data_IF_286143394032
#
_entry.id   IF_286143394032
#
_cell.length_a   1.000
_cell.length_b   1.000
_cell.length_c   1.000
_cell.angle_alpha   90.00
_cell.angle_beta   90.00
_cell.angle_gamma   90.00
#
_symmetry.space_group_name_H-M   'P 1'
#
loop_
_entity.id
_entity.type
_entity.pdbx_description
1 polymer ?
#
# COMPACT_ATOMS: atom_id res chain seq x y z
N UNK A 1 -17.40 32.51 15.52
CA UNK A 1 -18.53 32.09 15.18
C UNK A 1 -19.03 30.96 14.82
N UNK A 2 -19.45 30.13 15.35
CA UNK A 2 -19.57 29.07 14.03
C UNK A 2 -21.54 28.46 14.38
N UNK A 3 -21.66 27.39 13.57
CA UNK A 3 -22.73 26.34 13.65
C UNK A 3 -22.48 25.27 13.32
N UNK A 4 -22.79 24.20 14.52
CA UNK A 4 -22.87 22.66 14.87
C UNK A 4 -24.06 22.13 14.29
N UNK A 5 -24.18 21.33 12.94
CA UNK A 5 -25.05 20.69 12.61
C UNK A 5 -24.76 19.27 12.76
N UNK A 6 -25.73 18.56 13.45
CA UNK A 6 -26.19 17.37 13.94
C UNK A 6 -27.36 17.04 13.39
N UNK A 7 -27.32 14.83 13.50
CA UNK A 7 -28.76 14.54 13.40
C UNK A 7 -29.09 14.17 14.51
N UNK A 8 -30.07 14.16 14.81
CA UNK A 8 -31.25 13.58 15.63
C UNK A 8 -31.00 12.16 15.53
N UNK A 9 -31.05 11.20 15.21
CA UNK A 9 -30.64 10.12 14.95
C UNK A 9 -29.22 9.42 15.41
N UNK A 10 -28.22 10.63 15.33
CA UNK A 10 -27.05 9.98 15.64
C UNK A 10 -26.12 9.37 14.45
N UNK A 11 -27.19 9.23 13.22
CA UNK A 11 -26.64 8.59 12.06
C UNK A 11 -25.38 9.19 11.75
N UNK A 12 -25.41 10.59 11.91
CA UNK A 12 -24.31 11.31 11.02
C UNK A 12 -23.20 12.32 12.53
N UNK A 13 -22.04 12.19 12.49
CA UNK A 13 -20.95 12.75 13.05
C UNK A 13 -21.97 14.27 13.01
N UNK A 14 -21.59 15.32 14.32
CA UNK A 14 -21.48 16.46 14.04
C UNK A 14 -20.48 17.42 13.18
N UNK A 15 -21.17 18.15 12.62
CA UNK A 15 -20.55 19.33 11.36
C UNK A 15 -20.18 20.57 11.33
N UNK A 16 -19.27 21.07 11.53
CA UNK A 16 -19.29 22.46 12.11
C UNK A 16 -19.29 23.66 10.55
N UNK A 17 -19.38 24.62 10.64
CA UNK A 17 -19.13 25.78 9.36
C UNK A 17 -19.10 26.83 10.75
N UNK A 18 -18.07 27.83 9.95
CA UNK A 18 -17.42 28.66 10.68
C UNK A 18 -17.41 29.92 9.90
N UNK A 19 -17.97 31.41 10.63
CA UNK A 19 -17.57 32.62 9.89
C UNK A 19 -16.29 32.81 10.29
N UNK A 20 -15.58 33.75 9.30
CA UNK A 20 -13.90 34.38 9.25
C UNK A 20 -13.42 34.38 10.78
N UNK A 21 -12.65 33.98 11.58
CA UNK A 21 -12.01 34.33 12.51
C UNK A 21 -11.71 35.79 12.82
N UNK A 22 -12.18 36.07 14.12
CA UNK A 22 -12.01 37.85 14.19
C UNK A 22 -10.64 37.54 15.46
N UNK A 23 -9.85 38.72 15.47
CA UNK A 23 -9.04 39.10 16.18
C UNK A 23 -9.71 40.31 17.42
N UNK A 24 -9.65 39.92 18.55
CA UNK A 24 -9.90 40.77 19.50
C UNK A 24 -10.11 42.52 19.01
N UNK A 25 -11.22 42.89 19.42
CA UNK A 25 -11.29 44.41 18.89
C UNK A 25 -12.38 44.96 20.70
N UNK A 26 -12.06 45.95 20.36
CA UNK A 26 -13.11 46.91 21.30
C UNK A 26 -14.63 47.52 20.86
N UNK A 27 -14.63 46.84 19.26
CA UNK A 27 -16.00 47.21 18.80
C UNK A 27 -17.16 46.37 18.87
N UNK A 28 -18.24 45.89 19.00
CA UNK A 28 -19.12 45.34 18.48
C UNK A 28 -19.12 44.91 16.78
N UNK A 29 -18.94 44.01 15.92
CA UNK A 29 -18.93 43.96 14.47
C UNK A 29 -19.67 43.09 14.29
N UNK A 30 -20.51 42.96 12.97
CA UNK A 30 -21.50 42.19 12.56
C UNK A 30 -20.64 40.75 12.08
N UNK A 31 -21.43 39.56 12.56
CA UNK A 31 -20.63 38.75 11.66
C UNK A 31 -21.58 37.65 11.07
N UNK A 32 -21.51 37.28 10.04
CA UNK A 32 -22.38 36.60 8.79
C UNK A 32 -22.04 35.60 8.58
N UNK A 33 -22.58 34.27 8.51
CA UNK A 33 -22.39 33.14 8.10
C UNK A 33 -23.55 32.69 7.66
N UNK A 34 -23.06 31.87 6.07
CA UNK A 34 -24.46 31.39 5.19
C UNK A 34 -23.87 30.27 4.55
N UNK A 35 -24.38 28.87 4.79
CA UNK A 35 -24.38 27.28 4.03
C UNK A 35 -25.82 27.21 3.99
N UNK A 36 -25.38 25.96 3.17
CA UNK A 36 -26.67 24.85 2.52
C UNK A 36 -26.75 23.89 3.85
N UNK A 37 -27.71 23.49 4.28
CA UNK A 37 -27.71 22.63 5.21
C UNK A 37 -28.40 21.04 4.40
N UNK A 38 -27.49 20.53 4.94
CA UNK A 38 -27.34 19.52 4.45
C UNK A 38 -28.10 18.43 4.53
N UNK A 39 -28.50 17.45 3.38
CA UNK A 39 -29.28 16.18 3.90
C UNK A 39 -29.14 15.10 5.15
N UNK A 40 -29.90 15.18 5.89
CA UNK A 40 -29.56 14.01 7.46
C UNK A 40 -28.84 15.10 8.63
N UNK A 41 -29.01 16.01 8.23
CA UNK A 41 -28.88 17.01 9.61
C UNK A 41 -29.78 17.92 9.80
N UNK A 42 -30.72 17.80 10.81
CA UNK A 42 -31.82 17.90 11.13
C UNK A 42 -31.90 18.63 12.58
N UNK A 43 -30.49 19.03 13.20
CA UNK A 43 -30.57 20.33 14.07
C UNK A 43 -28.82 21.22 14.45
N UNK A 44 -29.68 22.03 14.12
CA UNK A 44 -28.04 23.58 14.45
C UNK A 44 -28.16 23.73 15.68
N UNK A 45 -26.61 24.05 15.78
CA UNK A 45 -26.47 24.82 17.70
C UNK A 45 -25.61 26.09 17.20
N UNK A 46 -25.61 27.24 17.46
CA UNK A 46 -25.15 28.26 17.36
C UNK A 46 -23.80 28.01 18.17
N UNK A 47 -22.39 27.90 17.86
CA UNK A 47 -21.22 27.92 19.01
C UNK A 47 -20.27 29.49 18.48
N UNK A 48 -19.75 29.38 19.53
CA UNK A 48 -18.87 30.41 19.80
C UNK A 48 -17.45 30.04 20.58
N UNK A 49 -16.01 30.03 19.56
CA UNK A 49 -14.74 29.72 20.36
C UNK A 49 -13.98 30.77 19.95
N UNK A 50 -13.60 30.71 20.91
CA UNK A 50 -11.74 31.45 20.53
C UNK A 50 -10.34 30.81 21.52
N UNK A 51 -9.36 30.76 20.87
CA UNK A 51 -7.94 31.15 21.29
C UNK A 51 -7.47 32.07 22.24
N UNK A 52 -6.68 31.72 23.42
CA UNK A 52 -6.17 32.65 24.15
C UNK A 52 -7.38 32.83 25.19
N UNK A 53 -6.62 33.75 26.20
CA UNK A 53 -7.17 34.52 27.48
C UNK A 53 -8.45 35.64 26.78
N UNK A 54 -9.40 35.36 27.05
CA UNK A 54 -10.52 36.85 26.83
C UNK A 54 -12.10 36.40 26.78
N UNK A 55 -12.80 37.06 27.03
CA UNK A 55 -14.14 37.33 27.08
C UNK A 55 -14.72 37.37 26.02
N UNK A 56 -15.68 36.53 25.59
CA UNK A 56 -16.80 37.18 23.66
C UNK A 56 -18.07 37.42 24.55
N UNK A 57 -18.61 38.86 23.90
CA UNK A 57 -20.14 38.94 24.26
C UNK A 57 -20.44 38.87 22.63
N UNK A 58 -21.46 38.68 22.85
CA UNK A 58 -22.70 37.91 21.40
C UNK A 58 -24.23 38.54 21.88
N UNK A 59 -24.46 39.26 20.84
CA UNK A 59 -26.24 39.95 21.00
C UNK A 59 -26.81 40.33 19.54
N UNK A 60 -28.23 39.91 19.43
CA UNK A 60 -28.53 39.44 18.08
C UNK A 60 -28.51 38.76 17.17
N UNK A 61 -27.98 37.89 17.95
CA UNK A 61 -28.32 36.28 17.14
C UNK A 61 -29.26 35.86 16.32
N UNK A 62 -29.89 36.10 14.81
CA UNK A 62 -30.28 35.31 14.16
C UNK A 62 -30.36 34.77 13.36
N UNK A 63 -31.42 34.19 12.77
CA UNK A 63 -30.78 32.29 11.52
C UNK A 63 -32.07 33.31 10.47
N UNK A 64 -31.64 33.17 9.75
CA UNK A 64 -32.31 33.43 8.31
C UNK A 64 -32.57 32.77 7.44
N UNK A 65 -33.77 32.34 6.88
CA UNK A 65 -33.76 31.32 5.54
C UNK A 65 -32.95 32.03 4.24
N UNK A 66 -32.36 31.42 3.67
CA UNK A 66 -32.19 32.39 2.43
C UNK A 66 -32.11 30.90 1.20
N UNK A 67 -32.40 31.52 0.02
CA UNK A 67 -32.02 30.46 -1.43
C UNK A 67 -30.50 29.72 -0.94
N UNK A 68 -30.88 28.03 -1.64
CA UNK A 68 -29.72 27.23 -1.33
C UNK A 68 -28.59 27.76 -2.44
N UNK A 69 -27.31 28.19 -1.78
CA UNK A 69 -26.05 28.28 -2.15
C UNK A 69 -25.68 27.86 -3.67
N UNK A 70 -26.13 26.56 -3.15
CA UNK A 70 -25.28 25.47 -4.34
C UNK A 70 -24.63 24.98 -4.81
N UNK A 71 -23.47 25.35 -3.61
CA UNK A 71 -22.06 25.46 -3.36
C UNK A 71 -21.37 24.28 -3.84
N UNK A 72 -22.06 23.07 -3.92
CA UNK A 72 -21.22 21.95 -4.20
C UNK A 72 -20.44 21.41 -5.46
N UNK A 73 -19.45 20.98 -5.02
CA UNK A 73 -18.48 20.37 -6.41
C UNK A 73 -18.92 18.78 -6.48
N UNK A 74 -19.61 18.75 -7.61
CA UNK A 74 -20.06 17.51 -8.19
C UNK A 74 -18.98 16.71 -8.96
N UNK A 75 -18.61 15.37 -8.81
CA UNK A 75 -18.05 14.53 -9.80
C UNK A 75 -19.05 13.01 -9.87
N UNK A 76 -19.35 13.03 -11.12
CA UNK A 76 -19.87 11.81 -11.52
C UNK A 76 -21.27 11.73 -9.91
N UNK A 77 -21.67 10.77 -9.48
CA UNK A 77 -22.06 10.49 -8.44
C UNK A 77 -21.98 11.47 -6.52
N UNK A 78 -21.18 11.60 -7.24
CA UNK A 78 -20.13 12.09 -5.85
C UNK A 78 -20.56 13.86 -5.74
N UNK A 79 -20.67 14.39 -4.49
CA UNK A 79 -20.99 15.52 -4.15
C UNK A 79 -20.16 16.07 -3.13
N UNK A 80 -19.02 17.06 -3.30
CA UNK A 80 -18.00 17.66 -2.09
C UNK A 80 -18.75 19.14 -1.67
N UNK A 81 -19.33 19.32 -0.64
CA UNK A 81 -20.21 20.43 -0.34
C UNK A 81 -18.83 20.96 0.76
N UNK A 82 -18.50 22.23 0.62
CA UNK A 82 -17.58 23.14 1.12
C UNK A 82 -18.66 24.04 2.10
N UNK A 83 -17.83 24.39 3.43
CA UNK A 83 -18.98 24.95 4.62
C UNK A 83 -18.44 26.24 5.14
N UNK A 84 -18.95 26.75 5.24
CA UNK A 84 -17.96 28.17 6.00
C UNK A 84 -17.89 29.66 4.93
N UNK A 85 -17.55 30.31 5.00
CA UNK A 85 -17.33 32.23 4.37
C UNK A 85 -16.29 32.66 5.14
N UNK A 86 -15.25 32.50 5.16
CA UNK A 86 -14.48 31.42 3.72
C UNK A 86 -14.46 29.64 4.13
N UNK A 87 -14.48 29.08 3.28
CA UNK A 87 -14.53 27.58 3.52
C UNK A 87 -13.12 26.69 4.81
N UNK A 88 -14.52 26.31 5.53
CA UNK A 88 -13.41 26.16 6.91
C UNK A 88 -13.65 24.15 7.04
N UNK A 89 -14.76 23.95 6.37
CA UNK A 89 -14.92 22.51 6.42
C UNK A 89 -15.60 21.69 4.84
N UNK A 90 -15.31 20.28 5.00
CA UNK A 90 -16.18 19.83 4.01
C UNK A 90 -16.79 18.65 4.09
N UNK A 91 -18.19 18.23 3.33
CA UNK A 91 -18.42 16.38 3.50
C UNK A 91 -18.91 16.70 2.12
N UNK A 92 -18.07 15.24 2.12
CA UNK A 92 -18.32 13.88 0.57
C UNK A 92 -19.70 13.52 0.71
N UNK A 93 -20.55 13.83 -0.03
CA UNK A 93 -21.88 12.56 -0.56
C UNK A 93 -21.40 11.56 -1.69
N UNK A 94 -22.13 10.57 -1.45
CA UNK A 94 -22.57 9.95 -2.57
C UNK A 94 -23.73 9.50 -2.50
N UNK A 95 -24.26 9.59 -3.68
CA UNK A 95 -26.33 9.45 -3.96
C UNK A 95 -26.59 9.50 -2.37
N UNK A 96 -26.69 10.97 -1.77
CA UNK A 96 -27.19 11.20 -0.93
C UNK A 96 -26.85 10.57 0.59
N UNK A 97 -25.59 9.89 0.48
CA UNK A 97 -24.97 9.14 1.87
C UNK A 97 -23.87 9.47 2.27
N UNK A 98 -23.88 10.20 3.47
CA UNK A 98 -22.41 10.71 3.82
C UNK A 98 -21.12 9.82 3.87
N UNK A 99 -19.46 10.29 3.14
CA UNK A 99 -18.97 9.40 3.37
C UNK A 99 -17.84 9.49 4.21
N UNK A 100 -17.57 11.07 3.83
CA UNK A 100 -16.47 11.52 4.94
C UNK A 100 -17.03 13.08 5.35
N UNK A 101 -17.21 13.30 6.58
CA UNK A 101 -17.48 14.43 7.08
C UNK A 101 -16.29 15.12 8.15
N UNK A 102 -16.35 16.66 7.92
CA UNK A 102 -15.80 17.27 8.84
C UNK A 102 -14.30 16.97 8.25
N UNK A 103 -14.23 17.85 7.11
CA UNK A 103 -12.86 17.96 6.32
C UNK A 103 -12.28 19.42 7.60
N UNK A 104 -12.07 19.51 8.41
CA UNK A 104 -11.77 20.36 8.63
C UNK A 104 -10.15 21.11 9.06
N UNK A 105 -10.37 22.53 9.21
CA UNK A 105 -8.85 22.55 9.21
C UNK A 105 -8.61 23.29 10.37
N UNK A 106 -9.40 23.32 11.79
CA UNK A 106 -9.59 23.41 12.85
C UNK A 106 -10.53 22.44 13.95
N UNK A 107 -9.91 21.90 14.81
CA UNK A 107 -11.00 20.65 15.27
C UNK A 107 -11.08 21.65 16.66
N UNK A 108 -12.45 21.37 16.81
CA UNK A 108 -13.14 22.48 18.37
C UNK A 108 -13.45 21.46 19.13
N UNK A 109 -13.54 21.07 20.34
CA UNK A 109 -14.16 20.26 21.53
C UNK A 109 -14.55 21.24 22.59
N UNK A 110 -15.01 20.63 23.58
CA UNK A 110 -15.26 21.11 25.47
C UNK A 110 -14.44 22.32 25.58
N UNK A 111 -12.86 21.56 25.66
CA UNK A 111 -11.49 22.59 25.67
C UNK A 111 -11.12 23.62 24.97
N UNK A 112 -11.96 23.86 23.44
CA UNK A 112 -11.50 24.82 22.70
C UNK A 112 -11.16 24.78 21.63
N UNK A 113 -10.71 25.66 20.76
CA UNK A 113 -10.25 25.52 19.26
C UNK A 113 -9.38 25.61 19.09
N UNK A 114 -9.02 24.52 18.07
CA UNK A 114 -7.20 24.37 18.15
C UNK A 114 -7.12 24.29 16.52
N UNK A 115 -6.28 24.02 15.86
CA UNK A 115 -5.33 24.24 14.80
C UNK A 115 -5.81 25.42 13.88
N UNK A 116 -5.96 25.73 12.57
CA UNK A 116 -6.10 26.87 11.78
C UNK A 116 -7.05 27.53 11.49
N UNK A 117 -7.90 28.39 12.36
CA UNK A 117 -9.10 29.05 12.20
C UNK A 117 -9.21 29.67 11.54
N UNK A 118 -8.34 30.44 10.52
CA UNK A 118 -7.76 31.70 10.02
C UNK A 118 -8.22 31.18 8.61
N UNK A 119 -8.14 29.96 8.26
CA UNK A 119 -8.08 28.67 6.81
C UNK A 119 -8.66 29.11 6.29
N UNK A 120 -8.29 28.89 5.15
CA UNK A 120 -9.15 28.64 4.20
C UNK A 120 -9.51 27.15 3.11
N UNK A 121 -10.55 26.50 3.52
CA UNK A 121 -10.61 25.33 2.07
C UNK A 121 -11.57 25.88 0.89
N UNK A 122 -10.64 25.23 -0.15
CA UNK A 122 -11.94 25.17 -1.01
C UNK A 122 -11.77 23.71 -2.02
N UNK A 123 -12.84 23.60 -2.76
CA UNK A 123 -13.05 22.07 -3.73
C UNK A 123 -13.02 22.75 -5.03
N UNK A 124 -12.27 21.67 -5.77
CA UNK A 124 -12.58 22.31 -7.60
C UNK A 124 -12.49 20.48 -7.77
N UNK A 125 -13.17 20.18 -8.74
CA UNK A 125 -13.35 19.13 -9.68
C UNK A 125 -12.01 19.05 -10.45
N UNK A 126 -11.61 17.77 -10.48
CA UNK A 126 -10.40 17.05 -11.32
C UNK A 126 -10.99 16.09 -12.26
N UNK A 127 -9.74 15.77 -12.87
CA UNK A 127 -10.11 14.55 -13.49
C UNK A 127 -10.37 12.92 -13.11
N UNK A 128 -10.03 12.90 -11.70
CA UNK A 128 -10.13 11.75 -11.38
C UNK A 128 -11.13 11.75 -9.85
N UNK A 129 -11.39 13.21 -9.44
CA UNK A 129 -12.17 13.19 -8.10
C UNK A 129 -12.38 14.73 -7.89
N UNK A 130 -11.37 15.24 -6.89
CA UNK A 130 -11.70 16.57 -6.34
C UNK A 130 -10.38 16.83 -5.70
N UNK A 131 -10.10 18.21 -5.83
CA UNK A 131 -8.88 18.79 -5.25
C UNK A 131 -9.44 19.58 -4.42
N UNK A 132 -8.71 19.61 -2.79
CA UNK A 132 -9.21 20.23 -1.65
C UNK A 132 -7.76 21.03 -1.12
N UNK A 133 -8.00 22.59 -1.90
CA UNK A 133 -6.65 23.48 -1.29
C UNK A 133 -6.89 24.38 -0.45
N UNK A 134 -6.14 24.41 0.10
CA UNK A 134 -5.60 25.09 1.71
C UNK A 134 -4.76 26.23 1.54
N UNK A 135 -5.58 27.89 1.57
CA UNK A 135 -4.86 29.08 0.95
C UNK A 135 -4.14 29.57 2.19
N UNK A 136 -2.95 29.39 2.72
CA UNK A 136 -2.12 30.20 3.74
C UNK A 136 -2.21 29.67 4.51
N UNK A 137 -1.85 28.44 4.52
CA UNK A 137 -1.79 27.40 5.67
C UNK A 137 -0.41 26.94 6.05
N UNK A 138 -0.43 27.44 7.43
CA UNK A 138 0.83 27.10 8.06
C UNK A 138 1.33 25.70 8.47
N UNK A 139 3.06 25.70 8.34
CA UNK A 139 3.56 24.33 8.22
C UNK A 139 2.68 23.33 8.91
N UNK A 140 2.22 24.07 10.46
CA UNK A 140 1.99 22.96 11.24
C UNK A 140 0.00 22.83 11.42
N UNK A 141 -0.37 23.13 9.97
CA UNK A 141 -1.75 23.04 9.88
C UNK A 141 -2.07 21.64 9.72
N UNK A 142 -3.13 21.59 10.22
CA UNK A 142 -3.35 19.72 10.05
C UNK A 142 -4.99 19.86 9.56
N UNK A 143 -5.02 18.38 8.88
CA UNK A 143 -6.69 18.64 8.30
C UNK A 143 -7.37 17.34 9.11
N UNK A 144 -8.78 17.57 9.83
CA UNK A 144 -9.13 16.63 10.29
C UNK A 144 -10.41 16.08 9.70
N UNK A 145 -10.76 14.99 9.74
CA UNK A 145 -11.73 14.69 9.12
C UNK A 145 -12.41 12.75 9.78
N UNK A 146 -13.65 12.84 9.56
CA UNK A 146 -14.43 11.50 9.93
C UNK A 146 -14.88 10.69 8.46
N UNK A 147 -14.34 9.72 8.92
CA UNK A 147 -14.41 8.21 7.17
C UNK A 147 -15.98 7.68 8.60
N UNK A 148 -16.56 7.33 7.96
CA UNK A 148 -17.79 6.98 8.14
C UNK A 148 -17.70 5.01 7.77
N UNK A 149 -18.15 4.39 8.60
CA UNK A 149 -17.92 2.97 8.73
C UNK A 149 -19.38 2.76 7.88
N UNK A 150 -19.53 1.60 6.81
CA UNK A 150 -20.43 0.71 6.33
C UNK A 150 -20.36 -0.08 7.97
N UNK A 151 -21.62 -0.47 8.17
CA UNK A 151 -21.70 -1.43 9.64
C UNK A 151 -21.75 -2.85 9.24
N UNK A 152 -21.19 -3.16 8.13
CA UNK A 152 -20.61 -4.29 7.79
C UNK A 152 -19.11 -4.42 7.59
N UNK A 153 -18.45 -3.42 7.50
CA UNK A 153 -17.31 -2.85 7.61
C UNK A 153 -16.05 -2.71 8.49
N UNK A 154 -16.71 -3.00 9.80
CA UNK A 154 -16.61 -2.94 10.93
C UNK A 154 -15.50 -4.42 11.50
N UNK A 155 -14.38 -4.30 12.13
CA UNK A 155 -13.17 -4.95 12.63
C UNK A 155 -12.18 -5.79 11.32
N UNK A 156 -12.87 -5.00 9.92
CA UNK A 156 -12.11 -5.76 8.96
C UNK A 156 -10.74 -5.20 8.06
N UNK A 157 -9.76 -6.13 8.47
CA UNK A 157 -8.66 -5.74 8.27
C UNK A 157 -8.84 -4.92 6.70
N UNK A 158 -8.33 -4.12 6.40
CA UNK A 158 -8.13 -3.02 4.57
C UNK A 158 -8.60 -2.33 4.69
N UNK A 159 -9.91 -1.89 5.15
CA UNK A 159 -10.64 -1.13 4.74
C UNK A 159 -9.62 0.80 4.80
N UNK A 160 -8.84 0.56 6.11
CA UNK A 160 -7.69 1.62 6.12
C UNK A 160 -6.81 1.17 5.34
N UNK A 161 -5.96 1.96 4.48
CA UNK A 161 -4.56 1.74 4.32
C UNK A 161 -3.89 2.70 3.89
N UNK A 162 -2.67 2.95 4.37
CA UNK A 162 -1.47 3.91 3.84
C UNK A 162 -0.28 3.63 2.75
N UNK A 163 -0.17 4.36 2.12
CA UNK A 163 1.56 3.97 1.27
C UNK A 163 2.42 5.20 1.57
N UNK A 164 3.81 4.57 1.23
CA UNK A 164 4.58 5.51 1.44
C UNK A 164 6.15 5.03 1.26
N UNK A 165 7.06 5.53 1.41
CA UNK A 165 8.77 4.91 1.31
C UNK A 165 8.45 3.22 1.61
N UNK A 166 8.08 3.08 3.24
CA UNK A 166 8.18 1.82 3.55
C UNK A 166 7.20 0.72 2.90
N UNK A 167 6.73 1.48 1.96
CA UNK A 167 5.33 0.93 1.53
C UNK A 167 3.90 0.93 1.65
N UNK A 168 3.40 -0.62 1.74
CA UNK A 168 1.95 -0.57 1.59
C UNK A 168 1.28 -0.96 2.99
N UNK A 169 0.86 -0.28 3.48
CA UNK A 169 0.69 -0.98 5.28
C UNK A 169 -1.41 -0.65 5.48
N UNK A 170 -1.85 -2.37 5.82
CA UNK A 170 -3.17 -1.87 5.80
C UNK A 170 -3.27 -1.74 7.60
N UNK A 171 -4.53 -0.75 8.19
CA UNK A 171 -4.75 -0.76 9.37
C UNK A 171 -6.15 -1.08 9.33
N UNK A 172 -6.02 -2.09 10.88
CA UNK A 172 -7.57 -2.38 11.26
C UNK A 172 -8.41 -1.51 12.15
N UNK A 173 -7.35 -0.29 12.73
CA UNK A 173 -8.01 0.13 13.83
C UNK A 173 -7.36 1.52 14.37
N UNK A 174 -6.91 2.11 15.72
CA UNK A 174 -6.04 3.10 15.74
C UNK A 174 -4.71 3.25 15.40
N UNK A 175 -4.04 3.99 14.60
CA UNK A 175 -2.75 4.14 14.16
C UNK A 175 -2.26 5.70 14.01
N UNK A 176 -0.75 5.62 13.57
CA UNK A 176 0.15 6.90 13.28
C UNK A 176 1.24 6.12 12.69
N UNK A 177 1.12 6.90 11.39
CA UNK A 177 1.90 6.43 10.33
C UNK A 177 2.90 8.13 9.74
N UNK A 178 3.64 8.14 10.28
CA UNK A 178 4.81 9.09 9.09
C UNK A 178 5.39 8.79 7.88
N UNK A 179 5.60 9.46 6.95
CA UNK A 179 6.45 9.52 5.29
C UNK A 179 4.87 8.79 4.40
N UNK A 180 3.74 9.10 4.52
CA UNK A 180 2.74 8.59 4.15
C UNK A 180 2.14 9.32 2.66
N UNK A 181 1.96 9.26 1.99
CA UNK A 181 2.05 9.58 0.42
C UNK A 181 0.73 9.49 0.00
N UNK A 182 0.42 8.56 0.72
CA UNK A 182 -1.98 8.24 0.36
C UNK A 182 -2.33 7.72 1.80
N UNK A 183 -3.32 7.71 1.44
CA UNK A 183 -4.47 7.66 2.27
C UNK A 183 -5.37 6.95 1.30
N UNK A 184 -5.87 5.51 1.68
CA UNK A 184 -6.73 5.04 1.32
C UNK A 184 -7.69 4.51 2.17
N UNK A 185 -9.10 4.47 1.56
CA UNK A 185 -10.41 3.99 2.54
C UNK A 185 -11.14 3.82 1.35
N UNK A 186 -11.87 2.42 2.84
CA UNK A 186 -13.12 2.01 1.88
C UNK A 186 -12.34 0.62 0.96
N UNK A 187 -13.05 0.36 0.39
CA UNK A 187 -12.90 -1.16 -1.00
C UNK A 187 -13.85 -0.78 -2.02
N UNK A 188 -13.55 -1.89 -3.36
CA UNK A 188 -14.05 -1.93 -4.52
C UNK A 188 -14.73 -0.59 -4.90
N UNK A 189 -16.09 -0.09 -5.21
CA UNK A 189 -16.46 0.95 -5.95
C UNK A 189 -16.90 2.17 -5.14
N UNK A 190 -16.46 1.35 -3.36
CA UNK A 190 -16.79 2.93 -2.63
C UNK A 190 -14.97 3.24 -2.11
N UNK A 191 -14.01 2.75 -2.73
CA UNK A 191 -12.60 3.15 -2.72
C UNK A 191 -12.43 4.86 -3.22
N UNK A 192 -11.65 5.14 -1.67
CA UNK A 192 -11.09 6.25 -2.08
C UNK A 192 -10.05 6.90 -1.41
N UNK A 193 -8.78 7.55 -2.53
CA UNK A 193 -7.75 7.79 -1.94
C UNK A 193 -7.57 9.22 -1.81
N UNK A 194 -6.86 10.16 -0.60
CA UNK A 194 -6.38 10.95 -0.45
C UNK A 194 -4.91 10.86 -0.55
N UNK A 195 -4.62 11.98 -2.03
CA UNK A 195 -3.40 11.65 -2.51
C UNK A 195 -2.44 12.79 -2.06
N UNK A 196 -0.87 12.87 -1.41
CA UNK A 196 -0.24 14.00 -0.87
C UNK A 196 0.74 14.77 -1.74
N UNK A 197 1.12 15.67 -2.02
CA UNK A 197 2.17 15.82 -3.00
C UNK A 197 4.03 15.71 -2.54
N UNK A 198 3.62 15.61 -1.56
CA UNK A 198 4.91 15.02 0.14
C UNK A 198 4.34 14.20 0.93
N UNK A 199 5.43 13.94 1.46
CA UNK A 199 5.02 12.64 2.27
C UNK A 199 4.37 13.14 3.78
N UNK A 200 3.54 12.85 4.61
CA UNK A 200 2.76 13.65 5.43
C UNK A 200 2.86 12.44 6.96
N UNK A 201 2.60 13.07 7.95
CA UNK A 201 2.02 11.88 8.86
C UNK A 201 0.62 11.87 9.09
N UNK A 202 0.15 10.96 9.11
CA UNK A 202 -1.26 10.56 9.88
C UNK A 202 -1.59 9.91 10.37
N UNK A 203 -2.40 10.18 11.00
CA UNK A 203 -3.07 9.10 12.42
C UNK A 203 -4.61 9.23 12.01
N UNK A 204 -5.37 8.16 12.42
CA UNK A 204 -6.31 7.55 12.96
C UNK A 204 -6.72 7.15 14.44
N UNK A 205 -7.67 7.89 14.88
CA UNK A 205 -8.32 6.93 16.47
C UNK A 205 -9.82 6.71 15.82
N UNK A 206 -10.46 5.22 16.64
CA UNK A 206 -11.76 4.55 16.64
C UNK A 206 -12.37 5.97 17.62
N UNK A 207 -13.63 6.02 16.86
CA UNK A 207 -14.58 6.81 17.58
C UNK A 207 -16.11 5.64 17.31
N UNK A 208 -17.23 6.10 17.75
CA UNK A 208 -18.05 5.21 17.50
C UNK A 208 -19.03 5.23 16.25
N UNK A 209 -18.83 4.52 15.39
CA UNK A 209 -19.22 4.19 14.04
C UNK A 209 -18.43 4.41 12.75
N UNK A 210 -17.04 5.12 13.13
CA UNK A 210 -16.55 5.72 12.34
C UNK A 210 -14.70 5.64 12.88
N UNK A 211 -13.91 6.51 12.03
CA UNK A 211 -13.05 6.53 12.15
C UNK A 211 -11.96 8.19 11.79
N UNK A 212 -11.69 8.93 12.76
CA UNK A 212 -11.15 9.97 13.12
C UNK A 212 -9.96 10.14 12.60
N UNK A 213 -9.47 10.60 11.80
CA UNK A 213 -9.11 10.57 11.09
C UNK A 213 -7.88 12.62 11.65
N UNK A 214 -6.35 12.57 11.51
CA UNK A 214 -5.78 13.96 11.42
C UNK A 214 -4.36 13.76 10.74
N UNK A 215 -4.53 14.34 9.30
CA UNK A 215 -3.12 14.77 8.48
C UNK A 215 -2.07 16.12 8.73
N UNK A 216 -1.34 16.17 9.42
CA UNK A 216 -0.72 16.72 9.30
C UNK A 216 0.08 17.21 8.20
N UNK A 217 -0.53 18.74 7.87
CA UNK A 217 -0.37 19.17 6.35
C UNK A 217 0.98 19.17 5.42
N UNK A 218 1.94 19.40 6.75
CA UNK A 218 3.44 20.16 6.49
C UNK A 218 3.52 20.69 5.68
N UNK A 219 2.84 22.03 5.44
CA UNK A 219 3.20 22.99 4.21
C UNK A 219 2.24 22.93 2.89
N UNK A 220 1.43 21.69 2.98
CA UNK A 220 0.59 20.74 1.76
C UNK A 220 0.25 22.18 1.53
N UNK A 221 -0.14 22.68 -0.31
CA UNK A 221 -0.76 24.12 -0.46
C UNK A 221 -2.55 22.77 -1.37
N UNK A 222 -2.29 21.68 -1.38
CA UNK A 222 -3.41 20.94 -1.99
C UNK A 222 -3.55 19.10 -1.60
N UNK A 223 -4.62 18.44 -1.23
CA UNK A 223 -4.41 17.04 -1.30
C UNK A 223 -5.59 16.85 -2.50
N UNK A 224 -4.97 15.52 -3.57
CA UNK A 224 -6.14 14.87 -4.49
C UNK A 224 -7.01 14.32 -3.78
N UNK A 225 -7.91 14.04 -3.76
CA UNK A 225 -9.53 13.24 -3.25
C UNK A 225 -9.80 12.14 -4.50
N UNK A 226 -9.16 11.18 -4.89
CA UNK A 226 -9.06 10.45 -6.05
C UNK A 226 -10.26 9.38 -5.66
N UNK A 227 -11.75 9.34 -6.83
CA UNK A 227 -12.88 9.24 -6.40
C UNK A 227 -12.31 7.63 -7.67
N UNK A 228 -11.99 7.57 -8.70
CA UNK A 228 -12.19 6.70 -9.99
C UNK A 228 -10.37 6.22 -10.15
N UNK A 229 -10.59 4.91 -10.30
CA UNK A 229 -9.03 4.56 -10.35
C UNK A 229 -9.33 3.40 -11.80
N UNK A 230 -9.64 3.85 -12.65
CA UNK A 230 -10.17 3.07 -14.06
C UNK A 230 -8.84 2.58 -14.83
N UNK A 231 -7.26 4.09 -14.76
CA UNK A 231 -6.43 4.03 -15.64
C UNK A 231 -5.55 3.26 -14.34
N UNK A 232 -5.58 3.15 -13.05
CA UNK A 232 -4.50 2.06 -12.38
C UNK A 232 -5.01 0.60 -12.20
N UNK A 233 -6.33 0.66 -12.63
CA UNK A 233 -7.11 -0.59 -13.09
C UNK A 233 -6.76 -1.74 -14.09
N UNK A 234 -6.40 -0.67 -14.44
CA UNK A 234 -5.90 -1.24 -16.38
C UNK A 234 -4.26 -1.07 -16.28
N UNK A 235 -3.62 -0.41 -15.75
CA UNK A 235 -2.15 -0.30 -15.26
C UNK A 235 -2.01 -2.05 -14.44
N UNK A 236 -2.45 -2.33 -13.08
CA UNK A 236 -2.58 -3.49 -12.73
C UNK A 236 -3.04 -5.03 -13.20
N UNK A 237 -4.16 -4.42 -14.48
CA UNK A 237 -4.50 -5.42 -14.92
C UNK A 237 -3.16 -6.31 -15.62
N UNK A 238 -2.65 -5.04 -16.71
CA UNK A 238 -1.11 -5.11 -17.41
C UNK A 238 -0.29 -5.44 -17.01
N UNK A 239 -0.04 -4.98 -15.39
CA UNK A 239 1.00 -5.61 -14.38
C UNK A 239 0.85 -7.22 -14.17
N UNK A 240 -0.51 -7.77 -14.34
CA UNK A 240 -0.67 -9.08 -14.13
C UNK A 240 -0.64 -9.79 -14.90
N UNK A 241 -1.19 -9.58 -16.27
CA UNK A 241 -0.61 -10.11 -17.68
C UNK A 241 0.90 -9.98 -17.69
N UNK A 242 1.41 -9.17 -17.45
CA UNK A 242 2.98 -8.98 -17.90
C UNK A 242 3.42 -10.37 -17.23
N UNK A 243 3.01 -10.84 -16.10
CA UNK A 243 3.72 -11.56 -15.02
C UNK A 243 3.20 -12.98 -15.45
N UNK A 244 2.02 -13.13 -16.25
CA UNK A 244 1.77 -14.43 -16.61
C UNK A 244 2.35 -14.61 -17.99
N UNK A 245 2.93 -13.55 -18.34
CA UNK A 245 3.75 -13.83 -19.94
C UNK A 245 4.95 -14.37 -19.20
N UNK A 246 5.66 -13.87 -18.35
CA UNK A 246 7.37 -13.76 -17.80
C UNK A 246 6.90 -15.52 -17.20
N UNK A 247 6.01 -16.00 -16.41
CA UNK A 247 6.06 -16.85 -16.06
C UNK A 247 6.04 -18.32 -17.43
N UNK A 248 4.92 -17.98 -18.34
CA UNK A 248 4.60 -18.35 -19.45
C UNK A 248 6.10 -19.20 -19.89
N UNK A 249 6.88 -17.91 -20.10
CA UNK A 249 8.27 -17.53 -20.74
C UNK A 249 9.73 -18.51 -20.12
N UNK A 250 9.22 -18.71 -18.72
CA UNK A 250 10.31 -19.22 -17.74
C UNK A 250 11.09 -18.51 -17.21
N UNK A 251 10.46 -17.43 -17.30
CA UNK A 251 11.12 -15.73 -16.89
C UNK A 251 10.96 -15.56 -15.22
N UNK A 252 11.21 -16.34 -14.38
CA UNK A 252 10.54 -16.46 -12.93
C UNK A 252 11.02 -15.26 -12.45
N UNK A 253 11.83 -14.44 -12.80
CA UNK A 253 12.23 -13.49 -11.99
C UNK A 253 11.86 -11.72 -12.37
N UNK A 254 11.63 -12.35 -13.97
CA UNK A 254 10.54 -11.25 -14.40
C UNK A 254 9.30 -11.11 -13.74
N UNK A 255 8.85 -12.56 -13.86
CA UNK A 255 7.40 -12.39 -13.08
C UNK A 255 7.53 -12.26 -11.59
N UNK A 256 8.32 -12.38 -10.63
CA UNK A 256 8.44 -11.98 -9.47
C UNK A 256 8.66 -10.42 -9.08
N UNK A 257 9.29 -9.86 -10.23
CA UNK A 257 9.50 -8.31 -10.05
C UNK A 257 7.71 -7.74 -10.59
N UNK A 258 7.68 -8.14 -11.27
CA UNK A 258 5.86 -7.77 -11.54
C UNK A 258 4.96 -7.93 -10.73
N UNK A 259 4.91 -9.12 -10.01
CA UNK A 259 4.17 -8.95 -8.68
C UNK A 259 4.29 -8.48 -7.34
N UNK A 260 5.54 -7.97 -7.64
CA UNK A 260 6.46 -7.44 -6.43
C UNK A 260 5.56 -5.58 -6.67
N UNK A 261 5.89 -5.43 -8.11
CA UNK A 261 5.82 -3.60 -8.36
C UNK A 261 4.06 -4.04 -8.53
N UNK A 262 3.15 -4.86 -8.87
CA UNK A 262 1.64 -4.34 -8.43
C UNK A 262 1.21 -4.76 -7.17
N UNK A 263 1.80 -5.35 -6.15
CA UNK A 263 1.66 -4.92 -4.66
C UNK A 263 2.08 -3.56 -4.22
N UNK A 264 3.33 -2.92 -5.06
CA UNK A 264 4.03 -2.07 -3.77
C UNK A 264 2.80 -1.02 -4.54
N UNK A 265 2.75 -0.99 -6.13
CA UNK A 265 1.63 0.07 -6.63
C UNK A 265 0.53 -0.01 -6.93
N UNK A 266 -0.43 -0.65 -6.83
CA UNK A 266 -1.80 -0.87 -6.67
C UNK A 266 -2.36 -2.35 -5.35
N UNK A 267 -2.14 -1.94 -4.27
CA UNK A 267 -1.88 -2.59 -2.97
C UNK A 267 -3.81 -2.75 -2.76
N UNK A 268 -4.80 -2.23 -3.50
CA UNK A 268 -6.27 -1.81 -3.51
C UNK A 268 -6.79 -2.66 -4.09
N UNK A 269 -6.39 -3.19 -5.26
CA UNK A 269 -6.80 -4.34 -6.13
C UNK A 269 -6.81 -5.68 -5.39
N UNK A 270 -8.08 -5.70 -4.66
CA UNK A 270 -7.76 -6.90 -3.18
C UNK A 270 -7.96 -8.20 -4.08
N UNK A 271 -8.49 -8.21 -5.53
CA UNK A 271 -8.22 -9.55 -6.34
C UNK A 271 -7.26 -9.50 -6.97
N UNK A 272 -6.19 -8.47 -7.09
CA UNK A 272 -4.64 -9.31 -7.78
C UNK A 272 -4.04 -9.22 -6.80
N UNK A 273 -4.15 -8.54 -5.82
CA UNK A 273 -2.96 -8.58 -4.61
C UNK A 273 -2.97 -10.23 -4.17
N UNK A 274 -4.41 -10.72 -4.22
CA UNK A 274 -4.45 -11.99 -3.08
C UNK A 274 -3.66 -12.61 -3.78
N UNK A 275 -4.16 -12.62 -5.57
CA UNK A 275 -3.28 -13.48 -6.81
C UNK A 275 -1.96 -13.30 -6.89
N UNK A 276 -1.46 -11.68 -7.06
CA UNK A 276 -0.01 -11.86 -6.99
C UNK A 276 0.78 -12.68 -5.39
N UNK A 277 0.17 -12.41 -4.28
CA UNK A 277 0.71 -13.00 -2.97
C UNK A 277 0.66 -14.01 -3.16
N UNK A 278 -0.22 -15.18 -3.63
CA UNK A 278 -0.45 -16.91 -3.54
C UNK A 278 0.87 -16.96 -4.82
N UNK A 279 0.72 -16.01 -5.81
CA UNK A 279 1.97 -16.42 -7.21
C UNK A 279 3.51 -16.04 -6.85
N UNK A 280 3.67 -15.46 -5.94
CA UNK A 280 5.13 -14.75 -5.25
C UNK A 280 5.06 -15.85 -4.59
N UNK A 281 4.41 -15.81 -3.27
CA UNK A 281 4.77 -17.02 -2.29
C UNK A 281 4.98 -18.58 -3.03
N UNK A 282 4.39 -18.70 -4.33
CA UNK A 282 4.37 -20.32 -5.03
C UNK A 282 5.91 -20.31 -5.71
N UNK A 283 6.19 -19.17 -5.96
CA UNK A 283 7.28 -19.24 -6.96
C UNK A 283 8.40 -19.15 -6.36
N UNK A 284 8.39 -18.81 -4.87
CA UNK A 284 9.54 -18.47 -4.20
C UNK A 284 9.82 -19.71 -3.83
N UNK A 285 8.73 -20.89 -3.36
CA UNK A 285 8.93 -22.17 -2.40
C UNK A 285 9.46 -22.73 -3.48
N UNK A 286 8.81 -22.74 -4.77
CA UNK A 286 9.28 -24.17 -5.55
C UNK A 286 10.71 -23.17 -6.28
N UNK A 287 11.11 -22.18 -6.11
CA UNK A 287 12.32 -22.19 -6.61
C UNK A 287 13.42 -22.12 -5.74
N UNK A 288 13.13 -22.06 -4.19
CA UNK A 288 13.95 -22.34 -2.73
C UNK A 288 14.28 -24.03 -3.13
N UNK A 289 12.87 -24.86 -3.18
CA UNK A 289 13.18 -26.37 -3.12
C UNK A 289 13.45 -26.66 -4.03
N UNK A 290 13.87 -26.19 -5.36
CA UNK A 290 14.68 -26.64 -6.44
C UNK A 290 16.14 -26.40 -6.11
N UNK A 291 16.43 -25.18 -5.59
CA UNK A 291 17.97 -25.06 -4.79
C UNK A 291 18.40 -25.91 -3.73
N UNK A 292 17.39 -26.10 -2.91
CA UNK A 292 17.21 -27.42 -1.95
C UNK A 292 17.26 -28.98 -2.63
N UNK A 293 17.09 -29.22 -3.44
CA UNK A 293 17.47 -30.88 -4.13
C UNK A 293 18.32 -30.30 -4.89
N UNK A 294 18.81 -29.67 -5.22
CA UNK A 294 20.57 -29.77 -5.76
C UNK A 294 21.66 -29.54 -4.95
N UNK A 295 21.13 -28.79 -3.59
CA UNK A 295 22.10 -28.59 -2.68
C UNK A 295 22.34 -30.61 -1.61
N UNK A 296 21.08 -31.20 -2.03
CA UNK A 296 21.26 -32.35 -1.61
C UNK A 296 21.43 -33.03 -2.41
N UNK A 297 21.68 -32.99 -3.65
CA UNK A 297 22.27 -33.78 -4.99
C UNK A 297 24.25 -33.89 -4.63
N UNK A 298 24.41 -32.32 -4.32
CA UNK A 298 25.85 -32.24 -4.33
C UNK A 298 26.39 -32.74 -2.83
N UNK A 299 25.57 -32.99 -1.68
CA UNK A 299 25.79 -33.79 -0.88
C UNK A 299 26.30 -35.15 -0.99
N UNK A 300 25.29 -35.57 -2.09
CA UNK A 300 25.20 -36.92 -2.24
C UNK A 300 26.49 -37.29 -2.97
N UNK A 301 26.77 -36.41 -4.39
CA UNK A 301 27.77 -36.11 -4.79
C UNK A 301 29.33 -35.83 -3.94
N UNK A 302 29.65 -34.97 -2.98
CA UNK A 302 30.61 -35.24 -2.01
C UNK A 302 31.00 -36.40 -1.29
N UNK A 303 30.06 -37.36 -0.84
CA UNK A 303 30.34 -38.66 0.27
C UNK A 303 30.88 -39.33 -1.36
N UNK A 304 30.58 -39.54 -2.48
CA UNK A 304 30.80 -40.38 -3.67
C UNK A 304 32.09 -39.86 -3.96
N UNK A 305 33.09 -38.53 -4.36
CA UNK A 305 33.74 -37.59 -4.07
C UNK A 305 34.02 -37.31 -5.85
N UNK A 306 32.62 -37.19 -6.34
CA UNK A 306 32.40 -37.39 -7.82
C UNK A 306 32.42 -35.94 -8.63
N UNK A 307 33.61 -35.61 -8.94
CA UNK A 307 33.90 -33.95 -9.41
C UNK A 307 32.91 -33.39 -10.36
N UNK A 308 32.57 -34.19 -11.45
CA UNK A 308 31.90 -33.81 -12.47
C UNK A 308 29.86 -33.87 -12.41
N UNK A 309 29.75 -34.09 -11.06
CA UNK A 309 28.54 -33.85 -10.84
C UNK A 309 28.35 -32.38 -10.28
N UNK A 310 29.72 -32.37 -9.69
CA UNK A 310 29.89 -30.42 -8.61
C UNK A 310 29.93 -30.02 -10.39
N UNK A 311 30.62 -30.34 -11.34
CA UNK A 311 30.73 -28.94 -12.51
C UNK A 311 28.79 -28.86 -13.21
N UNK A 312 28.27 -30.47 -13.47
CA UNK A 312 26.80 -30.11 -13.69
C UNK A 312 25.45 -29.73 -12.53
N UNK A 313 26.13 -29.33 -11.47
CA UNK A 313 25.52 -29.18 -10.49
C UNK A 313 25.98 -27.67 -10.44
N UNK A 314 26.91 -26.74 -10.66
CA UNK A 314 27.71 -25.40 -10.79
C UNK A 314 26.39 -24.59 -12.15
N UNK A 315 26.57 -25.47 -13.08
CA UNK A 315 25.56 -25.25 -14.29
C UNK A 315 24.70 -24.79 -14.08
N UNK A 316 24.14 -25.89 -13.59
CA UNK A 316 22.55 -26.16 -13.03
C UNK A 316 22.16 -24.80 -12.21
N UNK A 317 22.30 -24.16 -11.08
CA UNK A 317 22.75 -23.37 -10.15
C UNK A 317 22.26 -22.11 -10.68
N UNK A 318 23.86 -22.35 -11.72
CA UNK A 318 23.51 -20.68 -12.85
C UNK A 318 22.54 -20.82 -13.51
N UNK A 319 21.96 -21.54 -13.74
CA UNK A 319 20.85 -21.41 -14.81
C UNK A 319 19.70 -20.89 -13.96
N UNK A 320 19.28 -21.39 -12.70
CA UNK A 320 18.52 -21.37 -11.55
C UNK A 320 18.66 -19.82 -11.17
N UNK A 321 20.02 -19.34 -10.83
CA UNK A 321 19.80 -18.13 -10.94
C UNK A 321 19.70 -16.97 -12.05
N UNK A 322 19.71 -17.77 -12.95
CA UNK A 322 19.27 -16.73 -14.28
C UNK A 322 17.74 -16.89 -14.61
N UNK A 323 17.00 -17.61 -14.45
CA UNK A 323 15.77 -18.16 -14.01
C UNK A 323 14.79 -16.72 -13.44
N UNK A 324 15.57 -16.87 -11.97
CA UNK A 324 15.00 -16.28 -10.77
C UNK A 324 15.74 -14.79 -10.43
N UNK A 325 16.30 -14.45 -11.86
CA UNK A 325 17.24 -13.26 -11.58
C UNK A 325 16.37 -11.59 -11.01
N UNK A 326 17.28 -11.20 -10.39
CA UNK A 326 16.88 -9.91 -9.24
C UNK A 326 15.85 -10.56 -8.19
N UNK A 327 15.83 -11.50 -7.32
CA UNK A 327 15.29 -12.35 -6.29
C UNK A 327 15.52 -13.49 -4.95
N UNK A 328 15.44 -13.30 -4.31
CA UNK A 328 15.67 -14.06 -2.92
C UNK A 328 16.76 -15.62 -3.94
N UNK A 329 15.58 -16.44 -4.52
CA UNK A 329 16.23 -17.46 -4.81
C UNK A 329 17.41 -17.53 -6.13
N UNK A 330 17.61 -16.61 -6.81
CA UNK A 330 19.07 -15.93 -7.72
C UNK A 330 20.04 -16.04 -6.51
N UNK A 331 20.46 -15.57 -5.09
CA UNK A 331 20.64 -15.44 -4.26
C UNK A 331 21.34 -16.49 -3.78
N UNK A 332 20.56 -17.78 -3.40
CA UNK A 332 20.84 -19.07 -3.03
C UNK A 332 21.15 -19.50 -3.88
N UNK A 333 20.42 -19.74 -5.38
CA UNK A 333 21.53 -20.37 -6.33
C UNK A 333 22.52 -20.16 -6.66
N UNK A 334 23.16 -19.06 -6.27
CA UNK A 334 24.50 -18.54 -6.77
C UNK A 334 25.22 -18.81 -5.86
N UNK A 335 25.18 -18.66 -4.33
CA UNK A 335 25.22 -19.35 -3.44
C UNK A 335 25.76 -21.10 -3.55
N UNK A 336 24.92 -21.86 -4.15
CA UNK A 336 25.36 -22.65 -4.61
C UNK A 336 25.72 -23.37 -5.39
N UNK A 337 26.16 -22.40 -6.15
CA UNK A 337 26.60 -22.63 -7.43
C UNK A 337 28.27 -22.47 -7.02
N UNK A 338 28.45 -21.44 -6.21
CA UNK A 338 29.91 -21.41 -5.35
C UNK A 338 30.22 -22.15 -4.76
N UNK A 339 29.33 -22.61 -3.62
CA UNK A 339 30.01 -24.18 -3.36
C UNK A 339 29.98 -24.61 -4.26
N UNK A 340 29.33 -25.57 -5.25
CA UNK A 340 30.04 -26.74 -5.87
C UNK A 340 30.98 -26.55 -6.49
N UNK A 341 31.55 -24.92 -7.19
CA UNK A 341 32.92 -24.44 -7.46
C UNK A 341 33.70 -25.02 -6.54
N UNK A 342 33.64 -24.79 -5.49
CA UNK A 342 34.96 -24.93 -3.98
C UNK A 342 35.05 -26.22 -4.00
N UNK A 343 33.95 -26.82 -3.87
CA UNK A 343 33.56 -28.60 -3.54
C UNK A 343 34.75 -29.35 -4.50
N UNK A 344 34.25 -28.65 -5.80
CA UNK A 344 35.13 -28.92 -7.11
C UNK A 344 36.49 -29.19 -6.94
N UNK A 345 36.92 -28.02 -6.77
CA UNK A 345 38.41 -27.57 -6.81
C UNK A 345 39.08 -28.07 -5.38
N UNK A 346 38.63 -28.70 -4.71
CA UNK A 346 39.25 -29.39 -3.86
C UNK A 346 39.11 -30.73 -3.76
N UNK A 347 38.41 -31.17 -4.50
CA UNK A 347 38.52 -32.82 -5.15
C UNK A 347 39.83 -33.03 -6.00
N UNK A 348 39.61 -32.11 -7.16
CA UNK A 348 40.74 -32.16 -8.32
C UNK A 348 41.91 -31.95 -7.07
N UNK A 349 42.16 -30.90 -6.50
CA UNK A 349 43.16 -30.89 -5.97
C UNK A 349 43.72 -32.17 -4.85
N UNK A 350 42.67 -32.68 -4.91
CA UNK A 350 42.69 -34.07 -3.55
C UNK A 350 43.11 -35.33 -4.63
N UNK A 351 42.99 -35.32 -5.84
CA UNK A 351 43.27 -36.31 -6.76
C UNK A 351 44.82 -36.98 -6.80
N UNK A 352 44.68 -38.36 -5.73
CA UNK A 352 45.93 -39.33 -5.83
C UNK A 352 45.47 -40.53 -6.68
N UNK A 353 46.03 -40.89 -7.61
CA UNK A 353 46.11 -41.90 -8.15
C UNK A 353 44.87 -43.18 -8.11
N UNK A 354 43.91 -43.48 -8.56
CA UNK A 354 43.07 -44.51 -8.67
C UNK A 354 41.75 -44.12 -8.06
N UNK A 355 41.30 -43.08 -9.10
CA UNK A 355 40.08 -42.61 -9.52
C UNK A 355 39.21 -44.17 -9.82
N UNK A 356 39.23 -44.83 -10.75
CA UNK A 356 38.28 -45.68 -11.20
C UNK A 356 38.50 -46.86 -10.75
N UNK A 357 39.40 -47.91 -9.60
CA UNK A 357 38.59 -48.24 -8.98
C UNK A 357 37.94 -47.76 -7.39
N UNK A 358 38.03 -46.97 -7.41
CA UNK A 358 37.13 -46.28 -6.53
C UNK A 358 35.50 -46.13 -6.73
N UNK A 359 35.57 -45.68 -8.04
CA UNK A 359 34.13 -45.63 -8.44
C UNK A 359 33.88 -47.12 -8.75
N UNK A 360 34.70 -47.50 -8.67
CA UNK A 360 33.95 -49.54 -8.87
C UNK A 360 33.50 -49.86 -8.17
N UNK A 361 34.00 -49.51 -6.75
CA UNK A 361 34.08 -50.00 -5.79
C UNK A 361 32.34 -49.35 -5.26
N UNK A 362 32.09 -48.11 -5.10
CA UNK A 362 31.10 -47.52 -4.91
C UNK A 362 29.98 -48.05 -6.22
N UNK A 363 30.20 -48.06 -6.95
CA UNK A 363 29.08 -48.79 -7.99
C UNK A 363 28.88 -50.02 -7.51
N UNK A 364 29.35 -50.74 -6.72
CA UNK A 364 29.20 -52.59 -6.33
C UNK A 364 28.47 -52.13 -4.94
N UNK A 365 29.00 -50.78 -3.75
CA UNK A 365 28.36 -50.85 -2.85
C UNK A 365 26.73 -50.08 -2.94
N UNK A 366 26.58 -49.42 -4.47
CA UNK A 366 25.57 -49.32 -4.27
C UNK A 366 23.89 -49.45 -4.82
N UNK A 367 23.28 -49.71 -3.83
CA UNK A 367 21.65 -49.74 -4.06
C UNK A 367 20.97 -49.06 -5.65
N UNK A 368 20.86 -49.74 -6.92
CA UNK A 368 20.50 -49.04 -8.17
C UNK A 368 18.92 -48.09 -7.80
N UNK A 369 18.49 -49.15 -6.55
CA UNK A 369 17.00 -48.45 -6.35
C UNK A 369 16.71 -47.76 -5.50
N UNK A 370 17.94 -47.56 -4.85
CA UNK A 370 17.55 -46.04 -3.73
C UNK A 370 18.49 -44.98 -4.52
N UNK A 371 19.29 -45.11 -4.88
CA UNK A 371 20.01 -44.05 -6.26
C UNK A 371 20.07 -44.20 -7.43
N UNK A 372 18.74 -44.15 -8.56
CA UNK A 372 19.21 -44.36 -9.65
C UNK A 372 19.65 -43.31 -10.82
N UNK A 373 19.99 -42.35 -10.53
CA UNK A 373 20.86 -41.06 -11.05
C UNK A 373 22.29 -41.13 -10.94
N UNK A 374 22.56 -41.40 -9.73
CA UNK A 374 24.18 -41.84 -9.36
C UNK A 374 24.39 -43.33 -9.94
N UNK A 375 23.73 -43.46 -10.07
CA UNK A 375 24.23 -45.19 -10.46
C UNK A 375 24.21 -44.67 -12.43
N UNK A 376 23.55 -44.37 -12.32
CA UNK A 376 23.30 -44.15 -14.08
C UNK A 376 24.55 -43.19 -14.30
N UNK A 377 25.16 -42.04 -13.95
CA UNK A 377 26.37 -41.67 -14.07
C UNK A 377 27.51 -42.22 -13.85
N UNK A 378 27.91 -43.15 -12.29
CA UNK A 378 28.83 -43.96 -12.37
C UNK A 378 29.11 -45.16 -13.48
N UNK A 379 27.87 -45.65 -14.25
CA UNK A 379 28.05 -46.57 -15.20
C UNK A 379 28.80 -45.82 -16.54
N UNK A 380 28.14 -44.39 -16.30
CA UNK A 380 28.72 -43.58 -17.89
C UNK A 380 30.18 -43.38 -17.81
N UNK A 381 30.57 -42.68 -16.15
CA UNK A 381 31.86 -42.51 -16.27
C UNK A 381 33.00 -43.44 -16.21
N UNK A 382 32.12 -44.63 -16.01
CA UNK A 382 33.50 -46.09 -15.99
C UNK A 382 33.12 -47.00 -17.81
N UNK A 383 32.35 -46.23 -18.45
CA UNK A 383 32.62 -46.82 -19.93
C UNK A 383 33.65 -46.55 -20.49
N UNK A 384 34.44 -47.18 -21.30
CA UNK A 384 35.68 -46.86 -22.18
C UNK A 384 35.33 -45.90 -23.19
N UNK A 385 35.77 -44.33 -23.37
CA UNK A 385 35.27 -43.64 -24.37
C UNK A 385 36.23 -44.25 -25.68
N UNK A 386 34.93 -44.66 -26.59
CA UNK A 386 35.98 -45.25 -28.04
C UNK A 386 37.13 -44.07 -28.37
N UNK A 387 37.97 -44.93 -28.85
CA UNK A 387 38.29 -43.84 -29.52
C UNK A 387 38.15 -43.24 -31.16
N UNK A 388 38.52 -42.03 -31.56
CA UNK A 388 38.17 -41.25 -32.60
C UNK A 388 38.71 -42.24 -33.91
N UNK A 389 37.15 -42.96 -34.75
CA UNK A 389 37.51 -43.41 -36.29
C UNK A 389 38.40 -42.16 -36.62
N UNK A 390 40.21 -43.08 -37.06
CA UNK A 390 40.27 -42.60 -37.98
C UNK A 390 39.62 -42.39 -39.50
N UNK A 391 38.50 -41.85 -39.88
CA UNK A 391 38.52 -41.85 -41.44
C UNK A 391 39.46 -41.66 -42.15
N UNK A 392 39.70 -42.50 -43.66
CA UNK A 392 40.76 -42.33 -44.21
C UNK A 392 40.53 -41.12 -45.56
#
# INVERSE_FOLDING_TARGET
>A
FGVELSSSSAALPPLFAWAPARRAGGAAEPVELAFDVLGGYDRARLVVAGTGGGTVALDDASALEQEPLGKAVKFTEYELSVLGTPGSSALLVRSGRALLTGFDLSAWDRAGLAGWPEGSLSAAAGARGFTLAFKGAPADASLHFLALRPDESSGQAGWVATTGAEGYAAHAGDFSRAGATSLLLGSGTELLRLGFASPVEVSAKSVEGALAFRIALAGLAEVELQLTFSEERSEAAALAERAGECERKQDLGGALAAWTELLDRFPFEHRLVTRASEARARLIEAGLQRVGELRREMEQARFFLLPELFRQGEARALELAQQYAGSTVEVEARETARQCMAARAELVAGERSGSEQRLRGVLGALDPAAAPHLTEHLRGALQPVAPPRKDD
#
